data_IF_715950629520
#
_entry.id   IF_715950629520
#
_cell.length_a   1.000
_cell.length_b   1.000
_cell.length_c   1.000
_cell.angle_alpha   90.00
_cell.angle_beta   90.00
_cell.angle_gamma   90.00
#
_symmetry.space_group_name_H-M   'P 1'
#
loop_
_entity.id
_entity.type
_entity.pdbx_description
1 polymer ?
#
# COMPACT_ATOMS: atom_id res chain seq x y z
N UNK A 1 13.50 22.98 12.78
CA UNK A 1 12.27 22.71 12.07
C UNK A 1 11.60 23.56 11.95
N UNK A 2 11.83 24.28 10.71
CA UNK A 2 10.70 25.44 10.61
C UNK A 2 9.23 25.17 9.98
N UNK A 3 8.56 25.42 10.72
CA UNK A 3 6.96 25.11 10.28
C UNK A 3 6.87 26.16 9.27
N UNK A 4 6.76 25.85 7.82
CA UNK A 4 6.23 26.78 6.73
C UNK A 4 4.70 26.81 7.09
N UNK A 5 4.28 28.25 7.61
CA UNK A 5 3.15 28.32 7.42
C UNK A 5 2.31 28.33 6.01
N UNK A 6 1.12 27.35 5.59
CA UNK A 6 1.02 27.67 4.47
C UNK A 6 0.41 28.63 4.55
N UNK A 7 -0.12 28.84 3.22
CA UNK A 7 -1.08 30.09 2.98
C UNK A 7 -2.29 29.71 3.30
N UNK A 8 -3.03 30.69 4.06
CA UNK A 8 -4.54 30.34 3.79
C UNK A 8 -5.19 30.24 2.86
N UNK A 9 -4.95 30.97 1.92
CA UNK A 9 -5.24 31.68 0.18
C UNK A 9 -5.31 30.27 -0.04
N UNK A 10 -4.10 29.77 -0.28
CA UNK A 10 -3.30 28.60 -1.11
C UNK A 10 -4.45 27.03 -0.57
N UNK A 11 -4.50 27.05 0.74
CA UNK A 11 -5.22 25.82 1.16
C UNK A 11 -6.80 26.15 1.15
N UNK A 12 -7.07 27.30 1.30
CA UNK A 12 -8.75 27.44 0.89
C UNK A 12 -9.19 27.01 -0.44
N UNK A 13 -8.33 27.67 -1.40
CA UNK A 13 -8.05 27.45 -2.82
C UNK A 13 -8.38 25.96 -3.49
N UNK A 14 -7.04 24.81 -2.99
CA UNK A 14 -7.07 23.66 -2.47
C UNK A 14 -8.39 22.75 -2.14
N UNK A 15 -8.62 23.22 -0.87
CA UNK A 15 -9.85 23.17 -0.36
C UNK A 15 -11.06 23.19 -1.34
N UNK A 16 -11.48 24.36 -1.89
CA UNK A 16 -12.62 24.04 -2.86
C UNK A 16 -12.64 23.32 -4.46
N UNK A 17 -11.11 23.18 -4.80
CA UNK A 17 -11.02 22.58 -5.75
C UNK A 17 -11.30 20.79 -5.61
N UNK A 18 -10.68 20.30 -4.10
CA UNK A 18 -10.97 19.10 -3.48
C UNK A 18 -12.20 18.61 -3.36
N UNK A 19 -13.01 19.42 -3.16
CA UNK A 19 -14.58 19.42 -3.15
C UNK A 19 -15.20 19.25 -4.30
N UNK A 20 -15.10 20.21 -5.11
CA UNK A 20 -15.65 20.35 -6.56
C UNK A 20 -15.55 19.27 -7.13
N UNK A 21 -14.05 18.30 -6.78
CA UNK A 21 -13.65 16.82 -7.62
C UNK A 21 -14.37 15.80 -6.78
N UNK A 22 -14.59 15.81 -5.30
CA UNK A 22 -15.10 15.10 -5.00
C UNK A 22 -17.11 15.41 -5.23
N UNK A 23 -16.98 16.27 -5.54
CA UNK A 23 -18.72 16.39 -6.12
C UNK A 23 -19.11 15.84 -7.42
N UNK A 24 -17.91 15.96 -8.11
CA UNK A 24 -17.63 15.31 -9.39
C UNK A 24 -17.44 13.32 -9.17
N UNK A 25 -16.73 13.02 -8.54
CA UNK A 25 -16.62 11.49 -8.32
C UNK A 25 -17.95 10.95 -7.74
N UNK A 26 -18.42 11.57 -6.57
CA UNK A 26 -19.60 10.99 -5.64
C UNK A 26 -20.85 11.06 -7.41
N UNK A 27 -20.61 11.67 -8.00
CA UNK A 27 -21.78 11.69 -9.72
C UNK A 27 -21.50 10.84 -10.34
N UNK A 28 -20.22 10.46 -10.90
CA UNK A 28 -19.51 9.15 -12.04
C UNK A 28 -20.18 8.41 -10.93
N UNK A 29 -19.63 7.85 -9.81
CA UNK A 29 -20.20 6.95 -9.31
C UNK A 29 -21.57 6.39 -8.78
N UNK A 30 -22.71 7.18 -8.98
CA UNK A 30 -23.99 7.77 -8.45
C UNK A 30 -23.97 6.88 -6.96
N UNK A 31 -23.46 7.63 -6.29
CA UNK A 31 -23.06 7.43 -4.76
C UNK A 31 -23.93 8.47 -4.32
N UNK A 32 -24.80 8.11 -3.16
CA UNK A 32 -25.53 8.91 -2.45
C UNK A 32 -24.22 9.81 -1.67
N UNK A 33 -24.75 11.14 -0.51
CA UNK A 33 -23.62 10.98 0.38
C UNK A 33 -23.64 10.23 1.64
N UNK A 34 -24.68 9.91 1.58
CA UNK A 34 -24.88 9.21 3.02
C UNK A 34 -23.85 7.46 2.77
N UNK A 35 -23.48 7.26 1.28
CA UNK A 35 -23.02 6.33 0.90
C UNK A 35 -21.28 6.59 0.90
N UNK A 36 -21.00 7.49 0.61
CA UNK A 36 -20.34 8.69 0.57
C UNK A 36 -19.68 9.05 1.96
N UNK A 37 -20.40 9.11 2.71
CA UNK A 37 -19.71 9.71 3.64
C UNK A 37 -19.15 8.65 4.85
N UNK A 38 -17.80 9.71 5.26
CA UNK A 38 -16.85 8.60 6.08
C UNK A 38 -17.91 7.88 6.91
N UNK A 39 -17.12 6.62 7.64
CA UNK A 39 -17.47 5.82 8.55
C UNK A 39 -17.85 6.93 9.67
N UNK A 40 -18.90 7.15 10.43
CA UNK A 40 -19.27 7.90 11.24
C UNK A 40 -18.13 7.82 12.42
N UNK A 41 -17.92 8.67 13.35
CA UNK A 41 -16.57 9.08 14.02
C UNK A 41 -16.56 7.55 15.48
N UNK A 42 -17.72 6.78 15.20
CA UNK A 42 -17.47 5.29 16.33
C UNK A 42 -15.99 4.86 16.27
N UNK A 43 -15.14 5.14 14.95
CA UNK A 43 -14.03 4.71 14.59
C UNK A 43 -12.94 5.74 15.72
N UNK A 44 -13.45 6.96 16.19
CA UNK A 44 -12.53 7.35 17.21
C UNK A 44 -11.93 6.29 18.26
N UNK A 45 -13.20 5.49 18.89
CA UNK A 45 -12.64 4.33 20.10
C UNK A 45 -11.58 3.35 19.33
N UNK A 46 -11.21 3.42 17.97
CA UNK A 46 -10.50 2.37 17.09
C UNK A 46 -9.20 3.32 17.42
N UNK A 47 -8.75 4.43 17.51
CA UNK A 47 -7.62 4.65 17.87
C UNK A 47 -6.76 5.24 18.97
N UNK A 48 -8.47 5.24 20.25
CA UNK A 48 -7.69 5.12 21.54
C UNK A 48 -7.75 4.02 22.00
N UNK A 49 -6.16 3.85 22.35
CA UNK A 49 -5.35 2.95 22.51
C UNK A 49 -6.00 1.47 23.32
N UNK A 50 -6.79 0.85 22.78
CA UNK A 50 -6.73 -0.93 23.44
C UNK A 50 -6.19 -1.31 23.23
N UNK A 51 -5.06 -1.86 24.53
CA UNK A 51 -3.91 -2.48 24.21
C UNK A 51 -4.02 -3.56 22.95
N UNK A 52 -2.59 -3.69 22.51
CA UNK A 52 -2.33 -4.07 21.31
C UNK A 52 -3.22 -3.71 20.08
N UNK A 53 -3.40 -2.35 19.61
CA UNK A 53 -3.77 -1.48 18.20
C UNK A 53 -2.08 -0.63 17.87
N UNK A 54 -1.33 -1.20 16.62
CA UNK A 54 -0.92 -0.12 15.96
C UNK A 54 -1.01 0.60 16.05
N UNK A 55 -0.60 1.72 16.37
CA UNK A 55 -0.30 3.33 15.89
C UNK A 55 0.91 4.00 15.34
N UNK A 56 0.49 5.56 15.36
CA UNK A 56 2.14 5.81 14.54
C UNK A 56 2.85 6.04 15.40
N UNK A 57 2.57 6.13 16.85
CA UNK A 57 3.41 6.08 18.22
C UNK A 57 4.01 4.54 18.68
N UNK A 58 3.26 3.71 18.10
CA UNK A 58 3.85 2.36 18.84
C UNK A 58 5.53 2.15 18.46
N UNK A 59 6.00 1.27 19.39
CA UNK A 59 7.43 1.31 18.83
C UNK A 59 7.27 0.46 17.73
N UNK A 60 8.60 0.35 16.73
CA UNK A 60 9.49 -0.25 15.68
C UNK A 60 8.80 -1.17 15.74
N UNK A 61 9.02 -2.32 16.75
CA UNK A 61 9.05 -3.72 16.61
C UNK A 61 7.34 -3.93 16.86
N UNK A 62 6.45 -3.32 17.46
CA UNK A 62 5.17 -3.61 17.23
C UNK A 62 4.25 -3.25 15.63
N UNK A 63 5.26 -2.35 15.32
CA UNK A 63 4.55 -1.89 13.61
C UNK A 63 5.48 -2.97 12.70
N UNK A 64 6.50 -3.39 12.92
CA UNK A 64 7.14 -4.82 12.09
C UNK A 64 6.38 -5.39 12.12
N UNK A 65 5.84 -6.22 13.45
CA UNK A 65 5.11 -7.48 13.53
C UNK A 65 3.61 -7.23 12.93
N UNK A 66 3.34 -6.24 12.75
CA UNK A 66 1.67 -5.80 12.71
C UNK A 66 2.00 -5.74 10.68
N UNK A 67 3.03 -4.95 10.23
CA UNK A 67 2.85 -4.99 8.86
C UNK A 67 3.30 -6.66 8.49
N UNK A 68 4.24 -7.28 9.28
CA UNK A 68 4.51 -9.03 8.94
C UNK A 68 3.43 -9.95 8.65
N UNK A 69 2.53 -9.22 10.01
CA UNK A 69 0.94 -10.45 10.01
C UNK A 69 0.01 -9.64 8.93
N UNK A 70 0.12 -8.62 8.50
CA UNK A 70 -0.99 -7.94 7.65
C UNK A 70 -0.91 -8.46 6.35
N UNK A 71 0.88 -8.55 5.76
CA UNK A 71 1.41 -8.68 4.55
C UNK A 71 1.82 -10.14 4.45
N UNK A 72 1.62 -11.37 5.29
CA UNK A 72 2.13 -12.37 5.42
C UNK A 72 2.17 -12.58 3.92
N UNK A 73 3.58 -13.55 3.78
CA UNK A 73 3.91 -13.76 2.56
C UNK A 73 4.70 -14.94 2.34
N UNK A 74 5.68 -15.64 1.60
CA UNK A 74 6.86 -16.17 1.55
C UNK A 74 7.63 -15.58 2.44
N UNK A 75 8.61 -16.11 3.16
CA UNK A 75 9.80 -15.92 4.06
C UNK A 75 10.35 -16.09 3.50
N UNK A 76 11.16 -17.08 2.56
CA UNK A 76 12.38 -17.49 1.97
C UNK A 76 12.67 -16.72 1.04
N UNK A 77 12.36 -15.99 0.14
CA UNK A 77 12.16 -15.08 -0.70
C UNK A 77 11.65 -13.82 -0.68
N UNK A 78 12.21 -12.94 -0.74
CA UNK A 78 11.44 -11.55 -1.29
C UNK A 78 12.46 -10.81 -2.23
N UNK A 79 11.33 -9.91 -3.25
CA UNK A 79 11.82 -9.16 -4.01
C UNK A 79 12.82 -7.70 -3.76
N UNK A 80 13.61 -7.19 -4.16
CA UNK A 80 14.24 -5.73 -4.21
C UNK A 80 13.60 -4.67 -5.31
N UNK A 81 13.76 -3.61 -5.16
CA UNK A 81 13.85 -2.82 -6.46
C UNK A 81 14.94 -2.28 -6.71
N UNK A 82 15.14 -2.40 -7.83
CA UNK A 82 16.99 -1.41 -8.45
C UNK A 82 16.19 -0.78 -9.87
N UNK A 83 17.35 0.43 -9.55
CA UNK A 83 17.23 1.91 -10.72
C UNK A 83 18.73 1.48 -11.09
N UNK A 84 18.36 1.01 -12.49
CA UNK A 84 19.99 1.39 -13.16
C UNK A 84 19.96 2.78 -14.24
N UNK A 85 20.35 3.51 -13.53
CA UNK A 85 21.04 4.71 -13.45
C UNK A 85 21.46 5.21 -15.36
N UNK A 86 22.65 4.07 -15.49
CA UNK A 86 22.96 4.43 -17.15
C UNK A 86 21.71 3.79 -17.59
N UNK A 87 21.01 3.22 -17.91
CA UNK A 87 19.48 2.76 -18.74
C UNK A 87 18.42 3.46 -18.59
N UNK A 88 18.23 3.92 -17.56
CA UNK A 88 17.27 4.58 -16.84
C UNK A 88 15.98 3.59 -16.64
N UNK A 89 16.60 2.46 -16.88
CA UNK A 89 15.10 0.95 -16.31
C UNK A 89 15.69 0.61 -14.76
N UNK A 90 14.29 0.63 -14.17
CA UNK A 90 13.70 -0.10 -13.08
C UNK A 90 13.07 -1.57 -13.18
N UNK A 91 12.54 -2.08 -12.00
CA UNK A 91 12.22 -3.14 -11.75
C UNK A 91 12.57 -3.80 -10.82
N UNK A 92 12.05 -4.97 -10.57
CA UNK A 92 11.92 -6.08 -9.44
C UNK A 92 13.37 -6.95 -9.54
N UNK A 93 13.81 -7.47 -8.88
CA UNK A 93 14.23 -8.71 -8.69
C UNK A 93 14.26 -9.41 -7.62
N UNK A 94 14.28 -10.93 -7.44
CA UNK A 94 14.35 -11.47 -5.88
C UNK A 94 16.26 -10.81 -5.36
N UNK A 95 15.66 -10.87 -3.78
CA UNK A 95 17.18 -10.89 -3.64
C UNK A 95 17.81 -11.98 -3.49
N UNK A 96 19.03 -11.94 -3.74
CA UNK A 96 20.10 -12.85 -3.80
C UNK A 96 21.14 -13.01 -3.23
N UNK A 97 22.24 -13.37 -2.53
CA UNK A 97 23.38 -13.44 -2.01
C UNK A 97 24.73 -13.36 -3.17
N UNK A 98 25.19 -11.93 -2.82
CA UNK A 98 25.94 -11.43 -4.12
C UNK A 98 25.68 -10.87 -5.68
N UNK A 99 23.93 -10.51 -5.28
CA UNK A 99 23.00 -9.66 -6.22
C UNK A 99 22.85 -10.47 -7.46
N UNK A 100 21.81 -10.25 -8.26
CA UNK A 100 21.22 -10.48 -9.07
C UNK A 100 21.74 -10.52 -10.40
N UNK A 101 22.12 -12.11 -10.74
CA UNK A 101 23.14 -11.92 -12.31
C UNK A 101 22.16 -12.43 -12.94
N UNK A 102 22.00 -12.16 -14.23
CA UNK A 102 21.26 -12.98 -15.48
C UNK A 102 22.58 -14.34 -15.65
N UNK A 103 21.06 -15.26 -16.19
CA UNK A 103 21.76 -16.66 -16.61
C UNK A 103 21.73 -18.08 -15.60
N UNK A 104 22.06 -17.29 -14.67
CA UNK A 104 22.33 -18.03 -13.54
C UNK A 104 20.75 -18.77 -13.56
N UNK A 105 21.16 -20.09 -12.95
CA UNK A 105 19.71 -21.11 -12.67
C UNK A 105 19.05 -20.79 -11.69
N UNK A 106 17.41 -20.83 -11.07
CA UNK A 106 16.91 -20.71 -10.25
C UNK A 106 17.48 -21.79 -9.00
N UNK A 107 17.77 -22.96 -9.51
CA UNK A 107 18.46 -23.92 -8.06
C UNK A 107 19.59 -23.50 -7.63
N UNK A 108 20.69 -22.22 -8.57
CA UNK A 108 22.17 -21.93 -7.88
C UNK A 108 22.00 -20.61 -7.61
N UNK A 109 20.44 -20.36 -7.07
CA UNK A 109 20.74 -18.77 -6.53
C UNK A 109 20.57 -18.99 -5.03
N UNK A 110 21.33 -18.43 -4.19
CA UNK A 110 21.35 -18.06 -2.64
C UNK A 110 20.14 -17.02 -2.23
N UNK A 111 18.70 -17.38 -2.74
CA UNK A 111 17.57 -16.35 -2.03
C UNK A 111 18.15 -16.24 -0.52
N UNK A 112 17.71 -14.94 -0.80
CA UNK A 112 17.72 -14.26 1.40
C UNK A 112 16.36 -14.24 1.73
N UNK A 113 16.41 -14.43 2.96
CA UNK A 113 14.67 -14.51 3.59
C UNK A 113 14.29 -13.25 3.85
N UNK A 114 13.17 -12.96 3.88
CA UNK A 114 12.42 -11.62 4.58
C UNK A 114 12.44 -12.40 6.23
N UNK A 115 13.36 -10.84 6.52
CA UNK A 115 13.15 -10.93 7.77
C UNK A 115 12.72 -10.11 8.59
N UNK A 116 12.65 -9.81 9.81
CA UNK A 116 11.89 -8.52 10.47
C UNK A 116 12.91 -6.97 10.32
N UNK A 117 14.25 -7.24 10.40
CA UNK A 117 15.28 -6.30 9.71
C UNK A 117 14.85 -6.00 8.50
N UNK A 118 14.54 -6.76 7.28
CA UNK A 118 14.62 -6.03 5.96
C UNK A 118 12.86 -5.48 6.20
N UNK A 119 12.26 -6.10 6.70
CA UNK A 119 10.74 -5.25 6.65
C UNK A 119 11.11 -3.96 7.78
N UNK A 120 11.61 -4.22 8.87
CA UNK A 120 12.06 -2.89 9.49
C UNK A 120 12.55 -1.78 8.45
N UNK A 121 13.60 -1.98 7.81
CA UNK A 121 14.31 -0.86 6.18
C UNK A 121 13.17 -0.52 5.07
N UNK A 122 12.42 -0.95 5.33
CA UNK A 122 11.65 -1.06 4.62
C UNK A 122 10.47 0.19 5.34
N UNK A 123 9.74 -0.22 6.22
CA UNK A 123 8.82 0.77 6.80
C UNK A 123 9.86 2.20 7.03
N UNK A 124 11.13 1.96 7.22
CA UNK A 124 12.10 3.46 7.11
C UNK A 124 12.41 3.95 5.95
N UNK A 125 12.15 3.27 4.91
CA UNK A 125 12.13 3.87 3.33
C UNK A 125 13.88 3.38 2.87
N UNK A 126 14.75 2.57 3.53
CA UNK A 126 15.69 2.13 3.19
C UNK A 126 16.09 1.44 2.11
N UNK A 127 14.90 0.69 1.77
CA UNK A 127 14.77 -0.75 1.23
C UNK A 127 13.43 -0.26 0.56
N UNK A 128 13.62 -0.63 -0.79
CA UNK A 128 11.50 -1.01 -1.67
C UNK A 128 11.65 -2.60 -1.34
N UNK A 129 10.64 -3.22 -0.71
CA UNK A 129 10.99 -4.67 -0.69
C UNK A 129 9.19 -5.23 -1.45
N UNK A 130 9.38 -6.00 -2.05
CA UNK A 130 8.03 -6.95 -2.64
C UNK A 130 8.19 -7.77 -2.37
N UNK A 131 6.96 -8.41 -2.34
CA UNK A 131 6.53 -9.46 -1.78
C UNK A 131 6.11 -10.65 -2.58
N UNK A 132 5.92 -12.23 -2.27
CA UNK A 132 5.93 -13.04 -2.79
C UNK A 132 4.34 -13.49 -2.21
N UNK A 133 3.08 -13.45 -2.66
CA UNK A 133 2.05 -13.59 -1.77
C UNK A 133 1.73 -15.03 -1.52
N UNK A 134 1.80 -16.12 -3.18
CA UNK A 134 1.70 -16.87 -3.26
C UNK A 134 2.33 -18.36 -2.01
N UNK A 135 1.79 -18.66 -1.15
CA UNK A 135 2.41 -19.50 -0.67
C UNK A 135 1.91 -21.05 -0.96
N UNK A 136 2.65 -22.08 -0.35
CA UNK A 136 2.57 -23.61 -1.10
C UNK A 136 1.08 -23.56 -0.75
N UNK A 137 0.69 -24.97 -1.60
CA UNK A 137 -1.12 -25.44 -1.98
C UNK A 137 -2.26 -24.06 -2.36
N UNK A 138 -1.45 -23.25 -3.09
CA UNK A 138 -1.89 -22.09 -3.84
C UNK A 138 -3.13 -20.88 -2.88
N UNK A 139 -2.33 -20.62 -1.93
CA UNK A 139 -2.74 -20.23 -0.48
C UNK A 139 -2.66 -18.60 -0.89
N UNK A 140 -2.82 -17.65 -0.11
CA UNK A 140 -2.63 -16.61 -0.01
C UNK A 140 -3.33 -15.88 1.21
N UNK A 141 -2.71 -14.65 1.87
CA UNK A 141 -3.17 -13.98 3.01
C UNK A 141 -4.19 -12.65 2.39
N UNK A 142 -4.00 -12.23 1.25
CA UNK A 142 -4.00 -11.42 0.76
C UNK A 142 -4.16 -10.94 -0.67
N UNK A 143 -4.98 -10.24 -1.55
CA UNK A 143 -5.22 -9.67 -2.74
C UNK A 143 -4.73 -8.24 -2.65
N UNK A 144 -4.05 -7.97 -4.33
CA UNK A 144 -3.71 -6.48 -4.31
C UNK A 144 -3.98 -6.56 -6.08
N UNK A 145 -5.19 -5.32 -5.96
CA UNK A 145 -5.13 -4.87 -7.35
C UNK A 145 -4.45 -3.53 -7.99
N UNK A 146 -3.77 -3.43 -8.68
CA UNK A 146 -3.08 -2.73 -9.11
C UNK A 146 -3.84 -2.04 -10.84
N UNK A 147 -3.90 -0.77 -10.56
CA UNK A 147 -4.88 0.18 -11.02
C UNK A 147 -3.79 1.99 -11.77
N UNK A 148 -3.37 1.76 -13.12
CA UNK A 148 -2.56 2.67 -13.47
C UNK A 148 -3.14 3.36 -14.43
N UNK A 149 -2.50 4.36 -15.21
CA UNK A 149 -2.95 5.35 -15.76
C UNK A 149 -4.21 6.61 -15.61
N UNK A 150 -4.65 6.95 -17.02
CA UNK A 150 -5.60 8.27 -16.04
C UNK A 150 -7.01 8.00 -15.67
N UNK A 151 -7.35 6.91 -15.66
CA UNK A 151 -8.38 6.50 -14.95
C UNK A 151 -8.61 5.17 -13.56
N UNK A 152 -6.92 5.55 -13.17
CA UNK A 152 -6.60 4.71 -12.19
C UNK A 152 -7.36 4.71 -10.92
N UNK A 153 -7.61 6.26 -10.42
CA UNK A 153 -8.16 6.24 -9.22
C UNK A 153 -10.08 5.81 -9.72
N UNK A 154 -10.75 6.28 -10.19
CA UNK A 154 -12.05 5.44 -11.00
C UNK A 154 -12.08 4.10 -10.90
N UNK A 155 -11.16 3.79 -11.64
CA UNK A 155 -11.32 2.10 -11.57
C UNK A 155 -11.44 1.57 -10.01
N UNK A 156 -10.30 1.93 -9.30
CA UNK A 156 -10.05 1.31 -8.28
C UNK A 156 -11.00 1.94 -7.06
N UNK A 157 -12.08 3.54 -7.50
CA UNK A 157 -13.16 3.38 -6.65
C UNK A 157 -14.62 2.36 -7.12
N UNK A 158 -14.21 2.22 -8.40
CA UNK A 158 -15.66 1.18 -8.90
C UNK A 158 -15.11 -0.04 -8.20
N UNK A 159 -14.04 -0.78 -8.30
CA UNK A 159 -13.50 -1.61 -7.77
C UNK A 159 -13.72 -1.95 -5.80
N UNK A 160 -13.70 -1.00 -5.27
CA UNK A 160 -13.82 -0.73 -3.33
C UNK A 160 -15.64 -0.86 -3.99
N UNK A 161 -16.15 -0.11 -4.72
CA UNK A 161 -17.98 -0.14 -4.61
C UNK A 161 -18.32 -1.91 -4.22
N UNK A 162 -18.03 -2.52 -5.73
CA UNK A 162 -17.72 -3.61 -6.39
C UNK A 162 -17.96 -4.27 -4.56
N UNK A 163 -16.43 -4.73 -4.05
CA UNK A 163 -16.11 -5.49 -2.98
C UNK A 163 -17.34 -4.87 -1.76
N UNK A 164 -17.72 -3.69 -1.96
CA UNK A 164 -18.87 -3.14 -0.53
C UNK A 164 -19.91 -3.75 -0.79
N UNK A 165 -20.63 -4.03 -2.20
CA UNK A 165 -21.68 -4.73 -2.58
C UNK A 165 -21.61 -5.89 -2.63
N UNK A 166 -20.47 -6.32 -2.53
CA UNK A 166 -20.03 -8.30 -2.05
C UNK A 166 -20.11 -8.48 -0.93
N UNK A 167 -19.62 -7.31 0.30
CA UNK A 167 -19.87 -7.16 1.57
C UNK A 167 -18.15 -8.04 1.91
N UNK A 168 -17.20 -7.97 1.12
CA UNK A 168 -16.17 -7.88 0.91
C UNK A 168 -15.28 -6.49 1.26
N UNK A 169 -14.00 -6.62 2.52
CA UNK A 169 -13.66 -5.68 2.80
C UNK A 169 -12.38 -5.04 1.84
N UNK A 170 -12.48 -4.00 1.21
CA UNK A 170 -11.63 -3.28 0.30
C UNK A 170 -10.55 -2.53 0.89
N UNK A 171 -9.33 -2.36 1.18
CA UNK A 171 -8.72 -1.10 1.43
C UNK A 171 -8.00 -0.43 0.41
N UNK A 172 -8.33 0.70 -0.09
CA UNK A 172 -7.79 1.51 -1.17
C UNK A 172 -6.50 2.49 -0.31
N UNK A 173 -4.89 2.46 -1.54
CA UNK A 173 -4.24 2.84 -1.39
C UNK A 173 -3.63 3.70 -2.41
N UNK A 174 -3.47 5.17 -2.49
CA UNK A 174 -3.31 5.76 -3.38
C UNK A 174 -1.66 5.44 -3.78
N UNK A 175 -1.21 5.81 -4.69
CA UNK A 175 0.09 4.73 -4.85
C UNK A 175 1.22 5.93 -4.74
N UNK A 176 2.33 5.69 -4.83
CA UNK A 176 3.33 6.66 -4.12
C UNK A 176 3.52 8.10 -5.36
N UNK A 177 3.18 7.38 -6.67
CA UNK A 177 3.29 8.39 -7.64
C UNK A 177 1.89 9.79 -7.82
N UNK A 178 0.74 9.23 -6.48
CA UNK A 178 -0.07 10.09 -6.89
C UNK A 178 -1.31 10.35 -7.74
N UNK A 179 -0.96 9.21 -9.05
CA UNK A 179 -1.68 8.98 -10.29
C UNK A 179 -2.14 7.80 -10.20
N UNK A 180 -2.05 6.62 -9.56
CA UNK A 180 -1.66 4.96 -9.02
C UNK A 180 -2.86 5.00 -8.26
N UNK A 181 -3.23 3.72 -8.07
CA UNK A 181 -3.88 3.19 -6.99
C UNK A 181 -3.85 1.73 -6.56
N UNK A 182 -4.03 1.50 -5.67
CA UNK A 182 -3.61 -0.18 -5.12
C UNK A 182 -4.95 -0.55 -4.38
N UNK A 183 -5.98 -1.45 -4.49
CA UNK A 183 -7.05 -2.02 -3.78
C UNK A 183 -6.93 -3.42 -3.01
N UNK A 184 -6.32 -3.36 -1.41
CA UNK A 184 -6.22 -4.68 -1.03
C UNK A 184 -7.32 -5.21 -0.05
N UNK A 185 -7.35 -6.69 -0.21
CA UNK A 185 -8.30 -7.19 0.36
C UNK A 185 -7.32 -8.14 0.94
N UNK A 186 -7.75 -8.67 2.23
CA UNK A 186 -7.23 -9.14 3.24
C UNK A 186 -8.40 -10.71 3.79
N UNK A 187 -7.19 -11.72 3.84
CA UNK A 187 -8.32 -13.04 4.39
C UNK A 187 -8.32 -13.23 5.69
#
# INVERSE_FOLDING_TARGET
>A
VFLVAEDPVAVKAELARLRAENARLLKLLRLSPQQAAPPVPGQAAFFEASPGVVHHHSPQEAKVAFFGALFAARTDVYAIRYDNQRTGKSGWVPAVRGGWQKGVRHEDRGYLPLTAAVLAGHLKGEVHVGLYPLLDGDKCWWLAADFDGPEAMFDALMYVKAGRALQVPVALEVSRSGVGAHAWVFF
#
